data_IF_045318864172
#
_entry.id   IF_045318864172
#
_cell.length_a   1.000
_cell.length_b   1.000
_cell.length_c   1.000
_cell.angle_alpha   90.00
_cell.angle_beta   90.00
_cell.angle_gamma   90.00
#
_symmetry.space_group_name_H-M   'P 1'
#
loop_
_entity.id
_entity.type
_entity.pdbx_description
1 polymer ?
#
# COMPACT_ATOMS: atom_id res chain seq x y z
N UNK A 1 -0.07 21.94 -15.27
CA UNK A 1 -0.10 21.13 -14.13
C UNK A 1 -1.20 19.80 -14.08
N UNK A 2 -1.20 19.11 -14.26
CA UNK A 2 -2.20 17.89 -14.36
C UNK A 2 -1.33 17.05 -12.95
N UNK A 3 -1.81 17.41 -11.51
CA UNK A 3 -0.56 16.52 -10.56
C UNK A 3 -1.16 15.10 -11.45
N UNK A 4 -0.28 13.97 -11.17
CA UNK A 4 0.00 12.17 -11.33
C UNK A 4 -0.69 12.13 -9.68
N UNK A 5 -2.24 12.04 -9.72
CA UNK A 5 -2.76 11.24 -9.08
C UNK A 5 -2.73 9.91 -9.45
N UNK A 6 -1.85 9.14 -8.53
CA UNK A 6 -1.90 7.43 -8.56
C UNK A 6 -2.78 7.10 -9.87
N UNK A 7 -2.50 6.52 -10.81
CA UNK A 7 -3.79 6.03 -12.33
C UNK A 7 -4.14 4.60 -11.66
N UNK A 8 -4.85 4.82 -10.41
CA UNK A 8 -6.26 3.77 -10.65
C UNK A 8 -6.74 3.26 -11.95
N UNK A 9 -6.17 2.49 -12.27
CA UNK A 9 -6.84 2.04 -13.68
C UNK A 9 -8.33 1.74 -13.45
N UNK A 10 -8.91 2.73 -13.61
CA UNK A 10 -11.00 2.53 -13.96
C UNK A 10 -10.76 1.92 -14.97
N UNK A 11 -11.27 0.61 -14.82
CA UNK A 11 -11.82 -0.28 -16.19
C UNK A 11 -13.53 0.14 -16.48
N UNK A 12 -14.28 0.65 -17.35
CA UNK A 12 -15.73 0.09 -17.73
C UNK A 12 -15.66 -1.33 -18.22
N UNK A 13 -16.39 -2.13 -17.61
CA UNK A 13 -16.55 -3.49 -17.95
C UNK A 13 -18.01 -3.34 -18.60
N UNK A 14 -18.27 -3.28 -19.84
CA UNK A 14 -19.44 -3.19 -20.86
C UNK A 14 -20.24 -4.49 -20.50
N UNK A 15 -21.26 -4.86 -19.75
CA UNK A 15 -22.43 -5.12 -19.45
C UNK A 15 -23.55 -5.20 -20.77
N UNK A 16 -23.22 -6.14 -21.94
CA UNK A 16 -24.35 -6.70 -22.41
C UNK A 16 -25.77 -6.76 -22.04
N UNK A 17 -26.71 -6.05 -21.56
CA UNK A 17 -27.85 -5.99 -21.49
C UNK A 17 -28.89 -4.70 -22.14
N UNK A 18 -29.40 -5.45 -23.18
CA UNK A 18 -30.99 -5.06 -23.84
C UNK A 18 -31.01 -3.85 -24.44
N UNK A 19 -31.87 -3.79 -25.60
CA UNK A 19 -31.89 -2.85 -26.59
C UNK A 19 -32.75 -1.73 -25.74
N UNK A 20 -31.93 -0.32 -25.42
CA UNK A 20 -32.19 0.80 -25.06
C UNK A 20 -31.34 1.51 -25.21
N UNK A 21 -31.73 2.83 -26.24
CA UNK A 21 -30.77 3.83 -26.69
C UNK A 21 -30.65 4.69 -25.12
N UNK A 22 -29.11 5.59 -26.00
CA UNK A 22 -29.05 6.05 -24.67
C UNK A 22 -29.67 7.75 -24.64
N UNK A 23 -30.11 7.95 -23.75
CA UNK A 23 -30.48 9.68 -22.95
C UNK A 23 -29.60 10.35 -22.42
N UNK A 24 -28.56 11.12 -23.06
CA UNK A 24 -27.50 12.00 -22.38
C UNK A 24 -28.34 12.68 -21.28
N UNK A 25 -27.64 12.91 -20.20
CA UNK A 25 -27.57 13.53 -18.89
C UNK A 25 -26.13 14.46 -18.75
N UNK A 26 -25.99 15.62 -19.06
CA UNK A 26 -25.15 16.95 -18.82
C UNK A 26 -25.38 17.06 -17.34
N UNK A 27 -24.05 17.07 -16.55
CA UNK A 27 -24.06 17.54 -15.08
C UNK A 27 -23.25 18.46 -15.40
N UNK A 28 -23.91 20.16 -14.67
CA UNK A 28 -23.25 21.03 -14.67
C UNK A 28 -22.84 21.29 -13.15
N UNK A 29 -21.54 21.64 -13.34
CA UNK A 29 -20.89 21.35 -12.06
C UNK A 29 -20.94 23.29 -11.31
N UNK A 30 -21.56 23.41 -10.56
CA UNK A 30 -21.70 25.19 -10.35
C UNK A 30 -20.98 24.81 -9.37
N UNK A 31 -19.41 25.82 -9.02
CA UNK A 31 -18.44 26.31 -8.50
C UNK A 31 -18.80 27.30 -6.98
N UNK A 32 -18.78 26.51 -5.90
CA UNK A 32 -19.01 27.89 -4.72
C UNK A 32 -17.65 27.93 -3.99
N UNK A 33 -17.05 29.31 -4.22
CA UNK A 33 -15.99 29.51 -3.52
C UNK A 33 -15.95 29.30 -2.04
N UNK A 34 -14.67 28.60 -1.57
CA UNK A 34 -14.42 28.57 -0.64
C UNK A 34 -13.43 30.11 0.30
N UNK A 35 -13.82 30.49 1.47
CA UNK A 35 -13.92 31.68 1.98
C UNK A 35 -11.77 31.22 2.53
N UNK A 36 -11.18 32.33 2.23
CA UNK A 36 -10.15 32.80 2.40
C UNK A 36 -9.38 32.75 4.27
N UNK A 37 -8.96 31.86 5.12
CA UNK A 37 -8.39 32.28 6.33
C UNK A 37 -7.03 32.20 6.81
N UNK A 38 -6.55 33.93 6.10
CA UNK A 38 -5.47 34.48 6.96
C UNK A 38 -4.43 33.84 7.14
N UNK A 39 -3.12 33.78 6.44
CA UNK A 39 -1.90 33.34 6.62
C UNK A 39 -1.35 33.64 7.91
N UNK A 40 -0.94 32.38 8.75
CA UNK A 40 -0.25 32.89 9.86
C UNK A 40 1.49 32.68 9.21
N UNK A 41 1.76 33.98 8.81
CA UNK A 41 3.42 34.60 8.48
C UNK A 41 4.19 33.67 9.25
N UNK A 42 5.07 33.17 8.73
CA UNK A 42 6.69 32.77 8.98
C UNK A 42 7.40 31.27 8.77
N UNK A 43 6.42 31.10 7.95
CA UNK A 43 7.27 29.08 7.72
C UNK A 43 7.01 29.21 6.08
N UNK A 44 8.25 29.79 5.45
CA UNK A 44 8.16 29.26 4.25
C UNK A 44 7.69 27.87 3.78
N UNK A 45 6.62 27.95 2.62
CA UNK A 45 6.42 26.59 2.08
C UNK A 45 7.61 26.08 1.21
N UNK A 46 7.66 24.93 1.38
CA UNK A 46 8.37 23.85 0.52
C UNK A 46 7.61 23.36 -0.81
N UNK A 47 8.66 23.79 -1.63
CA UNK A 47 7.37 23.29 -3.02
C UNK A 47 8.48 21.94 -3.34
N UNK A 48 8.18 21.13 -4.26
CA UNK A 48 8.88 19.81 -5.02
C UNK A 48 8.91 20.84 -6.34
N UNK A 49 10.00 20.72 -6.87
CA UNK A 49 10.93 20.92 -8.24
C UNK A 49 10.38 19.72 -9.22
N UNK A 50 10.58 20.13 -10.25
CA UNK A 50 10.48 18.97 -11.84
C UNK A 50 11.08 17.94 -11.66
N UNK A 51 12.54 17.79 -10.51
CA UNK A 51 13.18 16.68 -10.62
C UNK A 51 12.80 16.10 -9.43
N UNK A 52 11.50 16.91 -8.30
CA UNK A 52 11.16 15.45 -7.05
C UNK A 52 12.62 16.21 -5.97
N UNK A 53 12.93 16.96 -5.82
CA UNK A 53 13.39 17.82 -5.01
C UNK A 53 12.62 18.78 -4.05
N UNK A 54 13.25 18.81 -2.65
CA UNK A 54 11.92 19.97 -2.00
C UNK A 54 13.08 21.03 -1.91
N UNK A 55 12.32 22.04 -2.25
CA UNK A 55 12.96 23.50 -2.42
C UNK A 55 12.32 24.66 -1.43
N UNK A 56 12.63 25.86 -1.15
CA UNK A 56 11.94 27.09 -0.56
C UNK A 56 11.44 27.33 -1.66
N UNK A 57 10.22 28.00 -1.30
CA UNK A 57 10.01 29.04 -2.58
C UNK A 57 9.88 30.47 -2.71
N UNK A 58 10.71 31.01 -3.71
CA UNK A 58 11.09 32.41 -3.47
C UNK A 58 12.48 32.80 -3.71
N UNK A 59 13.73 31.99 -3.75
CA UNK A 59 15.23 32.61 -3.71
C UNK A 59 15.59 32.27 -5.28
N UNK A 60 16.38 33.73 -5.47
CA UNK A 60 16.80 34.01 -6.86
C UNK A 60 18.29 33.37 -7.01
N UNK A 61 18.81 32.44 -8.16
CA UNK A 61 20.06 31.71 -7.78
C UNK A 61 20.70 32.55 -7.60
N UNK A 62 21.87 32.80 -7.19
CA UNK A 62 23.43 33.54 -7.57
C UNK A 62 23.96 31.84 -7.83
N UNK A 63 24.79 32.10 -9.21
CA UNK A 63 25.74 31.20 -9.17
C UNK A 63 27.10 31.32 -8.62
N UNK A 64 27.31 30.17 -8.47
CA UNK A 64 29.07 29.74 -8.08
C UNK A 64 29.62 28.84 -9.14
N UNK A 65 30.01 29.61 -10.30
CA UNK A 65 30.88 28.63 -11.11
C UNK A 65 32.37 28.22 -10.38
N UNK A 66 32.32 27.03 -10.47
CA UNK A 66 33.75 26.61 -10.31
C UNK A 66 34.27 25.60 -11.21
N UNK A 67 35.68 26.13 -11.91
CA UNK A 67 35.97 25.22 -12.57
C UNK A 67 37.04 24.86 -12.26
N UNK A 68 37.37 23.46 -12.67
CA UNK A 68 39.09 22.62 -12.61
C UNK A 68 39.84 22.95 -11.67
N UNK A 69 40.67 22.00 -11.43
CA UNK A 69 41.68 21.18 -10.51
C UNK A 69 42.37 21.05 -9.52
N UNK A 70 43.12 19.90 -9.23
CA UNK A 70 44.57 20.24 -8.44
C UNK A 70 44.25 19.29 -6.73
N UNK A 71 45.42 17.93 -6.53
CA UNK A 71 45.26 17.82 -5.20
C UNK A 71 45.95 18.46 -4.27
N UNK A 72 45.70 18.22 -3.29
CA UNK A 72 46.68 18.03 -2.35
C UNK A 72 46.03 18.06 -0.91
N UNK A 73 46.40 17.30 0.30
CA UNK A 73 47.10 17.00 1.60
C UNK A 73 46.58 17.50 2.96
N UNK A 74 45.94 17.02 3.49
CA UNK A 74 45.49 17.51 4.88
C UNK A 74 45.97 17.93 5.81
N UNK A 75 45.64 19.40 6.58
CA UNK A 75 45.98 19.43 8.36
C UNK A 75 45.14 20.30 8.89
N UNK A 76 44.79 19.93 9.84
CA UNK A 76 44.33 21.08 11.19
C UNK A 76 44.52 22.67 10.83
N UNK A 77 43.20 23.48 11.40
CA UNK A 77 43.53 24.52 12.03
C UNK A 77 41.94 25.06 12.66
N UNK A 78 42.11 24.52 14.11
CA UNK A 78 40.88 25.70 14.54
C UNK A 78 40.90 27.63 14.51
N UNK A 79 39.68 28.12 13.95
CA UNK A 79 39.44 29.28 14.22
C UNK A 79 38.05 29.68 14.89
N UNK A 80 38.02 29.80 16.06
CA UNK A 80 36.46 30.18 16.76
C UNK A 80 36.71 31.79 16.45
N UNK A 81 35.48 32.10 16.38
CA UNK A 81 35.15 33.11 16.55
C UNK A 81 33.58 33.51 17.19
N UNK A 82 33.75 33.69 18.45
CA UNK A 82 32.80 34.60 18.78
C UNK A 82 32.24 35.84 18.89
N UNK A 83 30.93 35.64 18.54
CA UNK A 83 30.09 36.81 17.96
C UNK A 83 28.37 36.89 18.52
N UNK A 84 28.13 37.74 19.55
CA UNK A 84 26.73 37.72 20.19
C UNK A 84 26.22 38.63 19.23
N UNK A 85 24.95 37.83 18.63
CA UNK A 85 23.49 38.65 18.32
C UNK A 85 22.29 38.01 19.54
N UNK A 86 21.67 38.46 19.90
CA UNK A 86 20.74 37.99 20.76
C UNK A 86 19.57 38.29 19.19
N UNK A 87 18.80 37.59 18.77
CA UNK A 87 17.47 37.19 18.06
C UNK A 87 16.93 35.79 18.42
N UNK A 88 15.53 36.35 19.12
CA UNK A 88 14.85 35.19 19.22
C UNK A 88 14.15 34.78 18.26
N UNK A 89 13.94 33.62 17.88
CA UNK A 89 12.92 32.75 17.08
C UNK A 89 13.28 31.40 17.24
N UNK A 90 12.52 30.50 17.79
CA UNK A 90 12.09 29.12 18.39
C UNK A 90 11.83 28.47 16.77
N UNK A 91 12.77 27.72 16.00
CA UNK A 91 12.13 27.04 15.23
C UNK A 91 13.22 26.32 15.46
N UNK A 92 13.14 24.82 15.43
CA UNK A 92 13.98 23.70 15.78
C UNK A 92 15.16 23.17 15.08
N UNK A 93 16.30 23.61 14.69
CA UNK A 93 17.54 22.83 13.95
C UNK A 93 16.69 21.28 13.76
N UNK A 94 15.49 21.22 12.65
CA UNK A 94 15.71 19.96 12.04
C UNK A 94 17.09 19.49 11.31
N UNK A 95 17.03 18.13 11.84
CA UNK A 95 18.52 17.23 11.46
C UNK A 95 18.07 17.50 9.80
N UNK A 96 19.62 17.49 9.01
CA UNK A 96 19.54 16.75 8.10
C UNK A 96 18.18 15.39 7.46
N UNK A 97 17.69 15.83 6.56
CA UNK A 97 16.90 15.09 6.27
C UNK A 97 17.79 13.95 5.57
N UNK A 98 18.08 12.71 6.33
CA UNK A 98 18.92 11.23 6.36
C UNK A 98 17.80 10.95 4.79
N UNK A 99 18.83 10.68 3.84
CA UNK A 99 18.15 9.80 2.35
C UNK A 99 17.35 8.42 3.68
N UNK A 100 16.34 8.08 3.26
CA UNK A 100 15.93 7.28 3.78
C UNK A 100 15.73 6.10 2.92
N UNK A 101 16.70 6.13 1.80
CA UNK A 101 16.88 5.21 1.16
C UNK A 101 17.90 4.46 1.67
N UNK A 102 16.87 3.27 1.91
CA UNK A 102 18.05 1.94 2.43
C UNK A 102 19.28 1.48 1.43
N UNK A 103 20.29 1.82 2.14
CA UNK A 103 21.90 1.42 1.67
C UNK A 103 21.76 0.23 0.35
N UNK A 104 22.35 0.78 -1.19
CA UNK A 104 22.31 0.15 -2.12
C UNK A 104 20.94 -0.21 -2.79
N UNK A 105 19.81 0.93 -2.81
CA UNK A 105 18.93 0.87 -3.43
C UNK A 105 19.06 2.06 -4.39
N UNK A 106 19.51 2.21 -5.86
CA UNK A 106 19.25 2.88 -6.62
C UNK A 106 17.93 3.07 -7.06
N UNK A 107 17.52 4.24 -7.29
CA UNK A 107 16.30 5.26 -8.06
C UNK A 107 16.63 4.91 -8.84
N UNK A 108 14.99 4.06 -9.64
CA UNK A 108 15.28 4.05 -11.29
C UNK A 108 14.56 5.17 -11.67
N UNK A 109 15.44 5.77 -12.55
CA UNK A 109 14.95 6.71 -12.76
C UNK A 109 13.45 6.78 -14.27
N UNK A 110 12.80 7.16 -14.00
CA UNK A 110 10.86 6.50 -14.96
C UNK A 110 11.65 6.85 -16.56
N UNK A 111 12.38 8.00 -16.60
CA UNK A 111 12.92 8.66 -18.09
C UNK A 111 13.38 7.13 -19.13
N UNK A 112 14.11 6.15 -17.95
CA UNK A 112 14.92 4.97 -18.65
C UNK A 112 13.88 3.71 -18.79
N UNK A 113 12.59 3.89 -18.32
CA UNK A 113 11.68 2.47 -18.11
C UNK A 113 11.02 2.56 -19.57
N UNK A 114 11.66 1.96 -20.51
CA UNK A 114 10.92 1.26 -21.89
C UNK A 114 9.19 1.52 -22.13
N UNK A 115 8.25 2.32 -22.81
CA UNK A 115 7.09 2.58 -22.65
C UNK A 115 6.35 1.73 -23.65
N UNK A 116 5.31 1.21 -22.96
CA UNK A 116 4.74 0.04 -24.17
C UNK A 116 5.36 -1.56 -24.52
N UNK A 117 6.29 -1.53 -23.47
CA UNK A 117 7.00 -3.16 -24.08
C UNK A 117 6.71 -3.95 -23.01
N UNK A 118 5.61 -3.69 -22.58
CA UNK A 118 5.05 -4.73 -21.36
C UNK A 118 3.68 -4.94 -21.73
N UNK A 119 2.86 -6.76 -22.16
CA UNK A 119 1.73 -6.42 -22.40
C UNK A 119 0.80 -6.10 -21.45
N UNK A 120 -0.48 -5.26 -21.19
CA UNK A 120 -1.03 -5.66 -20.43
C UNK A 120 -1.28 -6.82 -19.30
N UNK A 121 -1.40 -6.86 -18.48
CA UNK A 121 -2.24 -7.95 -17.49
C UNK A 121 -3.37 -7.21 -17.25
N UNK A 122 -4.48 -7.93 -17.73
CA UNK A 122 -6.16 -8.36 -17.61
C UNK A 122 -6.05 -9.29 -16.38
N UNK A 123 -6.33 -8.32 -15.00
CA UNK A 123 -6.59 -9.87 -13.76
C UNK A 123 -8.14 -10.52 -14.23
N UNK A 124 -7.61 -11.84 -14.32
CA UNK A 124 -8.65 -12.96 -14.30
C UNK A 124 -9.72 -12.29 -13.29
N UNK A 125 -11.16 -13.70 -13.46
CA UNK A 125 -11.73 -13.34 -11.91
C UNK A 125 -11.05 -14.56 -11.20
N UNK A 126 -11.17 -13.70 -9.89
CA UNK A 126 -10.90 -15.04 -8.58
C UNK A 126 -11.66 -15.68 -8.64
N UNK A 127 -11.14 -17.20 -8.27
CA UNK A 127 -12.02 -18.13 -8.17
C UNK A 127 -12.49 -18.39 -6.72
N UNK A 128 -13.75 -18.87 -6.43
CA UNK A 128 -14.99 -19.11 -5.28
C UNK A 128 -14.08 -20.05 -4.68
N UNK A 129 -14.22 -20.38 -3.68
CA UNK A 129 -14.29 -21.46 -2.69
C UNK A 129 -15.00 -22.96 -3.46
N UNK A 130 -16.36 -22.64 -2.69
CA UNK A 130 -17.56 -23.17 -3.35
C UNK A 130 -18.90 -22.23 -3.31
N UNK A 131 -19.60 -22.61 -4.31
CA UNK A 131 -21.05 -21.61 -4.68
C UNK A 131 -21.82 -23.00 -4.09
N UNK A 132 -22.48 -22.36 -3.49
CA UNK A 132 -24.19 -22.62 -3.05
C UNK A 132 -24.94 -21.75 -3.43
N UNK A 133 -26.21 -22.58 -3.90
CA UNK A 133 -27.40 -21.85 -4.58
C UNK A 133 -28.00 -20.78 -3.63
N UNK A 134 -27.00 -20.37 -2.57
CA UNK A 134 -27.57 -19.32 -1.43
C UNK A 134 -26.17 -17.96 -1.66
N UNK A 135 -25.77 -18.16 -1.86
CA UNK A 135 -24.14 -17.19 -1.24
C UNK A 135 -22.95 -17.55 -2.29
N UNK A 136 -22.25 -16.73 -3.03
CA UNK A 136 -20.71 -16.92 -2.84
C UNK A 136 -19.50 -17.08 -2.69
N UNK A 137 -19.12 -17.75 -2.15
CA UNK A 137 -17.67 -18.00 -0.76
C UNK A 137 -16.51 -17.83 -1.14
N UNK A 138 -16.00 -16.50 -0.79
CA UNK A 138 -14.20 -16.84 -1.04
C UNK A 138 -13.71 -16.48 0.74
N UNK A 139 -12.24 -17.17 0.49
CA UNK A 139 -11.27 -16.60 1.44
C UNK A 139 -9.98 -16.20 0.31
N UNK A 140 -9.89 -14.99 0.80
CA UNK A 140 -9.00 -14.00 0.23
C UNK A 140 -7.83 -13.76 1.06
N UNK A 141 -6.49 -14.21 1.03
CA UNK A 141 -5.36 -13.84 1.79
C UNK A 141 -4.65 -12.87 1.29
N UNK A 142 -4.52 -11.44 1.83
CA UNK A 142 -3.07 -10.64 1.53
C UNK A 142 -2.00 -11.39 2.39
N UNK A 143 -1.04 -11.93 1.00
CA UNK A 143 0.77 -12.18 1.19
C UNK A 143 1.41 -11.55 0.65
N UNK A 144 2.69 -11.28 0.86
CA UNK A 144 3.73 -10.80 0.38
C UNK A 144 4.37 -11.59 -0.87
N UNK A 145 4.65 -11.61 -1.97
CA UNK A 145 5.50 -12.41 -2.94
C UNK A 145 5.73 -11.41 -3.79
N UNK A 146 6.72 -12.05 -5.25
CA UNK A 146 7.17 -11.30 -6.37
C UNK A 146 6.56 -11.02 -7.73
N UNK A 147 6.37 -9.92 -8.00
CA UNK A 147 5.64 -10.02 -9.38
C UNK A 147 6.34 -9.11 -10.39
N UNK A 148 6.60 -9.94 -11.62
CA UNK A 148 7.54 -9.03 -12.86
C UNK A 148 6.26 -7.88 -12.99
N UNK A 149 7.02 -7.02 -13.28
CA UNK A 149 5.83 -5.71 -13.36
C UNK A 149 6.90 -4.92 -14.68
N UNK A 150 7.92 -4.03 -14.23
CA UNK A 150 8.64 -3.50 -14.88
C UNK A 150 9.36 -4.48 -16.32
N UNK A 151 9.78 -4.42 -16.95
CA UNK A 151 10.51 -5.02 -18.47
C UNK A 151 11.07 -6.20 -18.20
N UNK A 152 11.55 -7.12 -18.86
CA UNK A 152 12.29 -8.54 -17.96
C UNK A 152 11.62 -9.59 -17.43
N UNK A 153 11.79 -10.53 -17.68
CA UNK A 153 11.77 -11.76 -17.16
C UNK A 153 10.86 -12.49 -18.12
N UNK A 154 9.78 -12.77 -17.60
CA UNK A 154 8.61 -13.32 -18.54
C UNK A 154 8.00 -12.56 -19.81
N UNK A 155 8.24 -11.20 -19.36
CA UNK A 155 7.77 -10.17 -20.55
C UNK A 155 9.02 -9.76 -21.47
N UNK A 156 10.25 -9.87 -21.61
CA UNK A 156 11.21 -10.63 -22.52
C UNK A 156 11.53 -11.86 -23.43
N UNK A 157 10.45 -12.19 -23.14
CA UNK A 157 10.43 -13.42 -23.87
C UNK A 157 9.57 -13.62 -25.13
N UNK A 158 10.54 -14.55 -26.34
CA UNK A 158 9.94 -14.01 -27.72
C UNK A 158 7.93 -14.46 -27.51
N UNK A 159 7.65 -15.01 -27.08
CA UNK A 159 6.46 -15.67 -26.90
C UNK A 159 5.31 -14.79 -26.90
N UNK A 160 5.69 -13.37 -26.40
CA UNK A 160 5.11 -12.37 -26.44
C UNK A 160 5.72 -11.29 -27.69
N UNK A 161 6.46 -11.74 -28.57
CA UNK A 161 6.36 -10.77 -29.73
C UNK A 161 7.20 -9.73 -29.33
N UNK A 162 7.67 -9.51 -28.40
CA UNK A 162 8.78 -8.28 -28.05
C UNK A 162 10.10 -9.17 -28.20
N UNK A 163 10.62 -7.40 -29.42
CA UNK A 163 11.80 -8.15 -29.82
C UNK A 163 12.55 -8.60 -28.96
N UNK A 164 13.71 -9.30 -30.16
CA UNK A 164 15.60 -9.47 -29.56
C UNK A 164 16.14 -8.71 -29.01
N UNK A 165 15.48 -7.51 -28.76
CA UNK A 165 16.36 -6.12 -28.60
C UNK A 165 16.56 -5.34 -27.31
N UNK A 166 15.13 -6.25 -25.99
CA UNK A 166 15.34 -5.26 -24.84
C UNK A 166 16.52 -5.74 -24.28
N UNK A 167 17.22 -4.30 -24.00
CA UNK A 167 18.50 -4.31 -23.10
C UNK A 167 17.64 -4.97 -21.77
N UNK A 168 16.57 -4.14 -21.39
CA UNK A 168 16.23 -3.50 -20.38
C UNK A 168 15.98 -5.12 -19.39
N UNK A 169 16.36 -5.62 -18.68
CA UNK A 169 15.37 -6.88 -17.69
C UNK A 169 15.30 -6.86 -15.73
N UNK A 170 14.35 -6.14 -15.90
CA UNK A 170 14.69 -5.47 -14.49
C UNK A 170 14.30 -7.16 -13.79
N UNK A 171 14.02 -6.92 -12.34
CA UNK A 171 14.42 -7.88 -11.23
C UNK A 171 12.83 -7.67 -11.02
N UNK A 172 12.08 -8.64 -10.76
CA UNK A 172 10.45 -8.77 -10.44
C UNK A 172 10.61 -7.99 -8.86
N UNK A 173 9.41 -7.31 -9.13
CA UNK A 173 9.07 -6.38 -7.40
C UNK A 173 8.59 -7.14 -6.68
N UNK A 174 9.04 -6.74 -5.30
CA UNK A 174 8.40 -7.84 -3.76
C UNK A 174 7.02 -6.47 -4.12
N UNK A 175 6.00 -7.22 -3.68
CA UNK A 175 4.45 -6.37 -3.24
C UNK A 175 4.07 -7.16 -2.38
N UNK A 176 2.90 -6.84 -1.67
CA UNK A 176 1.29 -7.34 -0.60
C UNK A 176 0.32 -7.18 -1.87
N UNK A 177 -0.77 -8.17 -2.48
CA UNK A 177 -1.23 -8.43 -2.99
C UNK A 177 -2.50 -9.55 -2.38
N UNK A 178 -3.65 -9.77 -3.00
CA UNK A 178 -4.93 -10.82 -2.95
C UNK A 178 -4.46 -11.64 -3.26
N UNK A 179 -5.17 -13.03 -3.27
CA UNK A 179 -5.22 -14.30 -3.41
C UNK A 179 -6.43 -14.87 -3.17
N UNK A 180 -6.86 -16.21 -3.55
CA UNK A 180 -7.26 -16.94 -3.33
C UNK A 180 -6.15 -18.02 -1.55
N UNK A 181 -7.22 -17.82 -0.53
CA UNK A 181 -5.93 -18.78 0.26
C UNK A 181 -5.17 -20.11 0.61
N UNK A 182 -6.27 -20.94 -0.96
CA UNK A 182 -5.44 -21.62 -1.10
C UNK A 182 -5.03 -21.99 -2.45
N UNK A 183 -4.38 -20.90 -3.21
CA UNK A 183 -3.72 -21.19 -3.42
C UNK A 183 -2.11 -21.61 -3.75
N UNK A 184 -1.04 -22.08 -4.20
CA UNK A 184 0.26 -21.58 -4.24
C UNK A 184 1.00 -20.98 -4.40
N UNK A 185 2.33 -21.06 -3.83
CA UNK A 185 3.46 -19.74 -4.57
C UNK A 185 3.10 -19.64 -5.84
N UNK A 186 3.09 -18.27 -6.40
CA UNK A 186 3.34 -17.97 -7.53
C UNK A 186 4.43 -18.44 -8.10
N UNK A 187 4.09 -19.00 -9.72
CA UNK A 187 5.57 -19.70 -9.63
C UNK A 187 5.69 -20.50 -11.69
N UNK A 188 6.81 -18.71 -12.30
CA UNK A 188 6.45 -18.63 -13.79
C UNK A 188 7.08 -19.71 -14.17
N UNK A 189 7.47 -20.16 -13.41
CA UNK A 189 8.92 -21.59 -14.27
C UNK A 189 8.27 -22.34 -15.27
N UNK A 190 6.99 -22.66 -15.51
CA UNK A 190 6.15 -22.93 -16.55
C UNK A 190 6.24 -21.97 -18.18
N UNK A 191 6.56 -20.89 -17.65
CA UNK A 191 6.61 -19.64 -18.79
C UNK A 191 8.06 -19.51 -19.01
N UNK A 192 8.52 -18.79 -20.74
CA UNK A 192 9.30 -18.92 -21.48
C UNK A 192 9.91 -17.36 -20.21
N UNK A 193 11.18 -17.32 -20.14
CA UNK A 193 12.01 -16.44 -19.36
C UNK A 193 11.64 -15.66 -18.25
N UNK A 194 11.02 -16.96 -17.55
CA UNK A 194 10.72 -16.91 -15.92
C UNK A 194 12.03 -16.72 -15.08
N UNK A 195 12.22 -15.27 -14.25
CA UNK A 195 13.55 -15.14 -13.63
C UNK A 195 13.59 -16.29 -12.14
N UNK A 196 12.90 -17.74 -12.01
CA UNK A 196 12.92 -18.01 -10.96
C UNK A 196 11.31 -18.38 -10.43
N UNK A 197 11.44 -19.58 -9.64
CA UNK A 197 10.32 -19.49 -8.97
C UNK A 197 9.60 -18.64 -8.13
N UNK A 198 8.52 -18.45 -7.52
CA UNK A 198 7.78 -17.31 -6.34
C UNK A 198 7.68 -16.26 -6.91
N UNK A 199 7.79 -16.13 -8.84
CA UNK A 199 7.22 -14.87 -9.54
C UNK A 199 5.84 -15.29 -10.09
N UNK A 200 4.69 -13.92 -9.76
CA UNK A 200 3.82 -13.70 -10.31
C UNK A 200 3.99 -12.61 -11.50
N UNK A 201 3.32 -12.61 -12.84
CA UNK A 201 1.98 -13.21 -13.07
C UNK A 201 2.45 -15.44 -12.99
N UNK A 202 1.43 -15.87 -12.45
CA UNK A 202 1.93 -17.33 -12.97
C UNK A 202 0.43 -18.53 -13.02
N UNK A 203 1.01 -19.35 -13.84
CA UNK A 203 -0.24 -19.84 -14.02
C UNK A 203 -1.34 -20.68 -13.10
N UNK A 204 -0.02 -20.90 -12.16
CA UNK A 204 -0.78 -21.68 -10.79
C UNK A 204 -1.05 -21.24 -9.54
N UNK A 205 -0.89 -19.95 -9.66
CA UNK A 205 -1.52 -19.02 -9.01
C UNK A 205 -2.57 -17.70 -9.49
N UNK A 206 -3.22 -17.66 -8.17
CA UNK A 206 -4.18 -15.62 -8.20
C UNK A 206 -3.37 -14.99 -7.68
N UNK A 207 -2.27 -15.13 -7.04
CA UNK A 207 -2.04 -13.67 -6.56
C UNK A 207 -1.34 -13.08 -7.46
N UNK A 208 -1.85 -11.81 -7.78
CA UNK A 208 -1.24 -10.64 -8.41
C UNK A 208 -1.69 -9.37 -7.97
N UNK A 209 -0.81 -8.43 -8.30
CA UNK A 209 -1.55 -7.42 -8.39
C UNK A 209 -1.37 -6.18 -9.51
N UNK A 210 -2.77 -5.58 -9.70
CA UNK A 210 -3.89 -5.49 -8.44
C UNK A 210 -4.49 -6.74 -8.60
N UNK A 211 -5.06 -6.96 -7.44
CA UNK A 211 -5.51 -8.30 -7.31
C UNK A 211 -6.94 -9.19 -8.10
N UNK A 212 -7.00 -10.17 -8.50
CA UNK A 212 -7.91 -10.66 -9.34
C UNK A 212 -9.50 -10.35 -9.03
N UNK A 213 -10.19 -10.14 -10.04
CA UNK A 213 -11.58 -9.10 -10.41
C UNK A 213 -12.14 -10.13 -9.15
N UNK A 214 -13.15 -9.71 -8.73
CA UNK A 214 -14.27 -10.28 -8.26
C UNK A 214 -16.08 -10.14 -8.74
N UNK A 215 -16.45 -11.12 -9.13
CA UNK A 215 -17.67 -11.03 -10.32
C UNK A 215 -18.54 -11.22 -9.12
N UNK A 216 -20.44 -10.50 -9.25
CA UNK A 216 -21.14 -10.91 -8.11
C UNK A 216 -22.04 -10.41 -8.85
N UNK A 217 -23.41 -11.15 -8.58
CA UNK A 217 -24.37 -11.00 -9.31
C UNK A 217 -25.74 -10.31 -8.66
N UNK A 218 -26.35 -9.18 -8.66
CA UNK A 218 -27.21 -8.60 -8.06
C UNK A 218 -28.46 -9.34 -6.89
N UNK A 219 -28.48 -8.88 -5.97
CA UNK A 219 -29.19 -9.97 -5.16
C UNK A 219 -28.62 -11.08 -4.50
N UNK A 220 -27.48 -11.71 -5.06
CA UNK A 220 -26.36 -12.53 -5.15
C UNK A 220 -25.58 -12.57 -3.48
N UNK A 221 -26.07 -12.86 -2.51
CA UNK A 221 -24.79 -12.30 -1.49
C UNK A 221 -23.35 -12.92 -1.73
N UNK A 222 -22.61 -12.49 -1.03
CA UNK A 222 -21.42 -12.80 -0.77
C UNK A 222 -20.19 -13.08 0.80
N UNK A 223 -20.14 -14.11 0.92
CA UNK A 223 -19.65 -13.91 2.05
C UNK A 223 -17.67 -13.92 1.78
N UNK A 224 -16.92 -13.26 2.78
CA UNK A 224 -15.64 -13.27 2.07
C UNK A 224 -14.85 -13.38 3.59
N UNK A 225 -14.07 -14.56 3.37
CA UNK A 225 -13.08 -14.74 4.76
C UNK A 225 -12.08 -13.58 4.48
N UNK A 226 -11.72 -12.91 4.83
CA UNK A 226 -10.63 -12.28 4.79
C UNK A 226 -9.27 -12.45 5.79
N UNK A 227 -8.16 -12.83 5.20
CA UNK A 227 -7.07 -13.48 5.62
C UNK A 227 -5.88 -12.10 5.72
N UNK A 228 -4.90 -12.49 6.71
CA UNK A 228 -3.94 -11.70 6.93
C UNK A 228 -2.85 -12.73 7.28
N UNK A 229 -2.22 -13.06 6.36
CA UNK A 229 -1.14 -13.87 5.79
C UNK A 229 -0.21 -13.31 5.27
N UNK A 230 0.14 -12.10 6.30
CA UNK A 230 1.66 -11.12 6.11
C UNK A 230 2.21 -12.06 7.13
N UNK A 231 3.02 -13.20 6.71
CA UNK A 231 4.04 -14.12 7.54
C UNK A 231 5.08 -14.40 6.69
N UNK A 232 6.32 -14.94 7.51
CA UNK A 232 7.81 -15.28 6.61
C UNK A 232 7.62 -16.21 5.57
N UNK A 233 6.64 -17.60 6.00
CA UNK A 233 6.12 -18.09 4.81
C UNK A 233 4.75 -18.75 4.91
N UNK A 234 3.68 -18.06 4.50
CA UNK A 234 2.45 -18.40 4.72
C UNK A 234 1.73 -19.39 3.47
N UNK A 235 2.69 -20.14 3.10
CA UNK A 235 2.51 -21.48 2.19
C UNK A 235 2.78 -22.69 3.14
N UNK A 236 3.39 -22.57 4.26
CA UNK A 236 4.19 -23.27 5.29
C UNK A 236 3.50 -23.39 6.40
N UNK A 237 2.82 -22.14 6.93
CA UNK A 237 2.61 -22.14 8.35
C UNK A 237 0.71 -22.42 8.74
N UNK A 238 1.03 -23.65 9.58
CA UNK A 238 -0.83 -23.23 9.91
C UNK A 238 -1.08 -22.07 10.59
N UNK A 239 -1.90 -21.94 10.10
CA UNK A 239 -3.22 -20.62 10.88
C UNK A 239 -3.58 -21.24 11.75
N UNK A 240 -3.56 -22.33 11.68
CA UNK A 240 -5.05 -22.87 12.84
C UNK A 240 -3.82 -22.94 14.28
N UNK A 241 -2.87 -23.18 13.98
CA UNK A 241 -2.08 -23.43 15.10
C UNK A 241 -0.80 -23.03 15.09
N UNK A 242 -0.43 -21.26 15.28
CA UNK A 242 0.38 -20.60 14.30
C UNK A 242 1.75 -20.89 15.23
N UNK A 243 3.09 -21.84 14.90
CA UNK A 243 4.27 -22.03 15.43
C UNK A 243 5.16 -22.13 14.49
N UNK A 244 6.53 -21.69 14.93
CA UNK A 244 8.05 -21.64 14.46
C UNK A 244 7.72 -20.46 13.37
N UNK A 245 9.17 -20.40 12.60
CA UNK A 245 9.50 -19.31 11.66
C UNK A 245 8.48 -19.15 10.47
N UNK A 246 8.14 -19.88 9.89
CA UNK A 246 6.95 -20.15 8.93
C UNK A 246 6.20 -18.57 9.26
N UNK A 247 5.44 -18.91 10.45
CA UNK A 247 4.52 -17.91 10.74
C UNK A 247 4.39 -16.95 11.53
N UNK A 248 6.31 -16.58 11.59
CA UNK A 248 6.41 -15.49 11.89
C UNK A 248 5.89 -14.06 11.42
N UNK A 249 5.78 -12.99 12.26
CA UNK A 249 5.14 -11.49 11.53
C UNK A 249 6.20 -11.17 10.32
N UNK A 250 5.24 -10.44 9.23
CA UNK A 250 6.91 -10.03 8.48
C UNK A 250 6.63 -8.50 8.84
N UNK A 251 7.74 -7.60 8.33
CA UNK A 251 7.48 -5.96 8.41
C UNK A 251 7.02 -5.51 7.23
N UNK A 252 6.53 -4.29 7.56
CA UNK A 252 6.01 -4.16 6.61
C UNK A 252 7.58 -3.23 5.47
N UNK A 253 6.89 -3.75 4.04
CA UNK A 253 7.90 -3.30 2.80
C UNK A 253 8.68 -1.74 2.96
N UNK A 254 7.09 -0.89 3.07
CA UNK A 254 7.40 0.99 3.63
C UNK A 254 7.84 0.95 4.86
N UNK A 255 8.46 2.04 5.24
CA UNK A 255 8.57 2.35 6.48
C UNK A 255 7.64 3.31 6.90
N UNK A 256 7.08 2.59 7.92
CA UNK A 256 5.68 3.17 8.61
C UNK A 256 6.38 4.61 9.95
N UNK A 257 5.30 5.15 9.86
CA UNK A 257 5.53 6.14 10.67
C UNK A 257 3.97 6.27 11.63
N UNK A 258 5.18 5.89 13.32
CA UNK A 258 4.20 5.68 14.65
C UNK A 258 3.87 6.82 15.52
N UNK A 259 4.40 8.47 14.58
CA UNK A 259 4.10 9.69 14.93
C UNK A 259 2.80 10.16 14.56
N UNK A 260 2.19 9.51 13.84
CA UNK A 260 1.00 9.96 13.41
C UNK A 260 -1.10 9.61 14.26
N UNK A 261 -1.62 9.40 13.66
CA UNK A 261 -2.71 9.41 14.21
C UNK A 261 -2.86 7.26 13.27
N UNK A 262 -2.85 5.93 13.98
CA UNK A 262 -2.60 5.09 13.32
C UNK A 262 -2.94 4.01 14.15
N UNK A 263 -3.49 2.81 13.60
CA UNK A 263 -3.98 1.56 14.01
C UNK A 263 -2.59 1.20 15.33
N UNK A 264 -1.78 1.43 15.43
CA UNK A 264 -0.83 1.43 17.18
C UNK A 264 -0.63 0.30 17.64
N UNK A 265 -0.12 -0.89 17.21
CA UNK A 265 -0.38 -2.37 17.07
C UNK A 265 0.87 -2.60 18.21
N UNK A 266 1.90 -1.68 17.91
CA UNK A 266 2.49 -1.26 19.51
C UNK A 266 2.36 -1.09 20.81
N UNK A 267 0.95 -0.10 21.23
CA UNK A 267 0.04 0.40 22.46
C UNK A 267 0.86 0.93 22.77
N UNK A 268 1.96 2.32 21.89
CA UNK A 268 2.07 3.69 22.46
C UNK A 268 1.38 4.33 23.15
N UNK A 269 1.25 4.70 24.26
CA UNK A 269 0.49 5.04 24.97
C UNK A 269 -0.22 6.54 24.39
N UNK A 270 -1.75 6.89 24.24
CA UNK A 270 -2.42 7.48 23.16
C UNK A 270 -2.82 8.93 23.72
N UNK A 271 -2.53 9.75 23.22
CA UNK A 271 -3.41 11.16 23.79
C UNK A 271 -4.42 11.35 24.37
N UNK A 272 -5.35 10.62 23.99
CA UNK A 272 -6.81 10.66 24.37
C UNK A 272 -7.32 9.46 25.48
N UNK A 273 -6.06 8.96 25.97
CA UNK A 273 -6.17 7.90 26.83
C UNK A 273 -5.52 6.60 26.43
N UNK A 274 -6.68 5.51 26.47
CA UNK A 274 -6.49 4.14 26.58
C UNK A 274 -7.19 3.67 24.95
N UNK A 275 -6.82 3.93 24.33
CA UNK A 275 -7.17 3.42 22.44
C UNK A 275 -5.84 2.43 21.75
N UNK A 276 -6.31 1.31 21.14
CA UNK A 276 -5.56 0.92 19.81
C UNK A 276 -5.06 1.81 18.77
N UNK A 277 -6.43 3.11 19.20
CA UNK A 277 -5.97 3.70 17.85
C UNK A 277 -5.62 4.60 17.76
N UNK A 278 -4.93 5.67 17.76
CA UNK A 278 -4.57 6.76 18.18
C UNK A 278 -3.37 7.41 17.52
N UNK A 279 -3.07 8.75 17.78
CA UNK A 279 -1.71 9.41 18.25
C UNK A 279 -1.41 9.15 19.29
N UNK A 280 -0.19 8.88 19.16
CA UNK A 280 0.92 8.46 20.72
C UNK A 280 0.63 10.01 21.32
N UNK A 281 0.47 9.62 22.64
CA UNK A 281 0.73 11.31 23.75
C UNK A 281 2.02 11.92 24.14
N UNK A 282 3.22 10.38 24.10
CA UNK A 282 4.35 11.05 24.46
C UNK A 282 5.11 10.78 23.47
N UNK A 283 5.62 11.96 22.98
CA UNK A 283 6.40 12.77 22.02
C UNK A 283 8.05 12.44 22.93
N UNK A 284 8.70 11.95 23.70
CA UNK A 284 9.73 11.21 23.91
C UNK A 284 9.51 10.10 23.99
N UNK A 285 8.60 9.16 23.56
CA UNK A 285 8.51 7.57 23.87
C UNK A 285 9.46 7.09 22.48
N UNK A 286 10.46 6.78 23.23
CA UNK A 286 11.99 6.06 21.92
C UNK A 286 11.25 5.29 20.64
N UNK A 287 10.17 4.57 20.71
CA UNK A 287 9.78 4.23 19.65
C UNK A 287 9.55 5.37 18.27
N UNK A 288 9.29 6.16 18.99
CA UNK A 288 8.77 7.11 17.91
C UNK A 288 9.82 7.84 17.39
N UNK A 289 10.91 7.56 17.76
CA UNK A 289 12.10 7.81 16.80
C UNK A 289 12.55 7.05 15.71
N UNK A 290 11.75 6.01 15.78
CA UNK A 290 12.33 5.00 14.71
C UNK A 290 11.17 4.47 13.93
N UNK A 291 11.67 3.73 13.13
CA UNK A 291 10.50 3.11 11.70
C UNK A 291 9.69 2.10 13.12
N UNK A 292 8.42 1.43 12.64
CA UNK A 292 7.77 0.51 13.24
C UNK A 292 8.02 -1.27 12.67
N UNK A 293 8.68 -1.87 13.51
CA UNK A 293 9.21 -3.17 13.26
C UNK A 293 8.34 -4.39 13.34
N UNK A 294 6.51 -4.17 13.87
CA UNK A 294 5.89 -5.38 14.39
C UNK A 294 5.42 -5.65 13.19
N UNK A 295 4.06 -6.39 13.16
CA UNK A 295 3.19 -6.92 12.70
C UNK A 295 2.52 -6.44 11.84
N UNK A 296 2.33 -5.86 10.31
CA UNK A 296 1.49 -5.41 9.54
C UNK A 296 -0.62 -5.82 9.74
N UNK A 297 -0.99 -4.46 10.28
CA UNK A 297 -2.07 -4.43 10.47
C UNK A 297 -3.01 -4.30 9.07
N UNK A 298 -4.50 -4.87 9.19
CA UNK A 298 -5.02 -4.81 7.76
C UNK A 298 -6.76 -4.60 8.40
N UNK A 299 -7.39 -4.02 7.54
CA UNK A 299 -8.84 -4.26 6.98
C UNK A 299 -9.00 -3.97 6.06
N UNK A 300 -9.73 -4.54 5.38
CA UNK A 300 -10.27 -4.38 3.63
C UNK A 300 -11.90 -3.64 3.64
N UNK A 301 -11.70 -2.91 2.86
CA UNK A 301 -13.28 -2.17 2.46
C UNK A 301 -13.50 -2.34 1.09
N UNK A 302 -14.32 -2.39 1.07
CA UNK A 302 -15.15 -2.44 -0.63
C UNK A 302 -15.73 -1.30 -0.90
N UNK A 303 -15.18 -0.49 -1.68
CA UNK A 303 -15.43 0.79 -2.05
C UNK A 303 -16.85 0.67 -2.86
N UNK A 304 -17.97 1.51 -2.42
CA UNK A 304 -19.09 1.47 -3.09
C UNK A 304 -20.12 0.53 -2.90
N UNK A 305 -19.77 -0.47 -2.12
CA UNK A 305 -20.80 -1.32 -1.57
C UNK A 305 -21.92 -0.88 -0.59
N UNK A 306 -22.86 -1.50 -0.84
CA UNK A 306 -24.20 -1.08 0.00
C UNK A 306 -24.13 -2.02 1.44
N UNK A 307 -23.01 -1.80 2.49
CA UNK A 307 -22.75 -2.79 3.41
C UNK A 307 -22.87 -2.43 4.75
N UNK A 308 -23.43 -3.33 5.74
CA UNK A 308 -23.66 -3.00 6.84
C UNK A 308 -22.45 -2.75 7.48
N UNK A 309 -22.17 -1.53 8.74
CA UNK A 309 -20.84 -1.26 9.19
C UNK A 309 -19.70 -2.55 9.58
N UNK A 310 -20.30 -3.32 9.88
CA UNK A 310 -19.64 -4.74 10.89
C UNK A 310 -18.83 -5.48 9.39
N UNK A 311 -19.13 -4.86 8.00
CA UNK A 311 -18.38 -5.50 6.98
C UNK A 311 -17.83 -4.30 6.32
N UNK A 312 -17.79 -3.69 6.18
CA UNK A 312 -17.52 -2.11 5.75
C UNK A 312 -16.24 -2.12 5.43
N UNK A 313 -15.29 -1.98 6.82
CA UNK A 313 -13.82 -1.87 6.80
C UNK A 313 -13.47 -0.74 7.22
N UNK A 314 -14.09 -0.57 8.51
CA UNK A 314 -13.56 0.67 9.46
C UNK A 314 -12.65 0.73 9.67
N UNK A 315 -11.74 2.32 9.64
CA UNK A 315 -10.25 2.00 9.47
C UNK A 315 -10.13 1.39 10.93
N UNK A 316 -10.62 1.74 12.10
CA UNK A 316 -10.41 1.37 13.85
C UNK A 316 -10.57 -0.29 13.62
N UNK A 317 -10.84 -0.82 12.88
CA UNK A 317 -11.54 -2.19 12.51
C UNK A 317 -10.42 -3.41 12.15
N UNK A 318 -9.12 -3.19 12.29
CA UNK A 318 -8.54 -3.51 11.61
C UNK A 318 -7.92 -4.65 12.50
N UNK A 319 -6.73 -5.92 12.37
CA UNK A 319 -6.96 -6.86 12.85
C UNK A 319 -5.13 -7.23 12.17
N UNK A 320 -4.44 -7.57 13.20
CA UNK A 320 -3.11 -8.33 12.91
C UNK A 320 -2.99 -9.98 12.18
N UNK A 321 -2.17 -10.11 11.47
CA UNK A 321 -1.53 -11.35 11.04
C UNK A 321 -2.19 -13.02 12.39
N UNK A 322 -2.18 -13.99 11.62
CA UNK A 322 -2.16 -15.18 12.75
C UNK A 322 -0.99 -15.69 12.83
N UNK A 323 0.43 -14.72 13.41
CA UNK A 323 1.55 -14.93 13.71
C UNK A 323 1.88 -15.57 14.69
N UNK A 324 2.81 -16.25 14.83
CA UNK A 324 3.72 -16.90 16.18
C UNK A 324 4.40 -16.17 16.94
N UNK A 325 4.22 -14.86 17.09
CA UNK A 325 5.40 -13.69 17.46
C UNK A 325 4.49 -12.85 17.86
N UNK A 326 3.78 -12.59 17.61
CA UNK A 326 2.61 -11.04 17.66
C UNK A 326 2.75 -11.24 19.48
N UNK A 327 3.00 -11.57 20.54
CA UNK A 327 2.76 -11.30 21.65
C UNK A 327 3.78 -9.88 22.22
N UNK A 328 2.64 -8.83 23.12
CA UNK A 328 2.74 -7.73 23.01
C UNK A 328 2.28 -6.50 22.43
N UNK A 329 1.89 -7.21 21.31
CA UNK A 329 0.95 -6.70 20.52
C UNK A 329 -0.46 -6.28 20.65
N UNK A 330 -1.25 -5.32 20.81
CA UNK A 330 -2.29 -4.89 19.97
C UNK A 330 -2.59 -6.05 18.85
N UNK A 331 -3.93 -7.02 18.79
CA UNK A 331 -4.14 -8.08 18.26
C UNK A 331 -5.13 -7.20 17.03
N UNK A 332 -5.67 -6.36 17.73
CA UNK A 332 -7.25 -5.60 16.64
C UNK A 332 -7.24 -4.83 16.92
N UNK A 333 -7.87 -3.63 16.27
CA UNK A 333 -8.88 -2.26 16.76
C UNK A 333 -9.88 -2.00 17.87
N UNK A 334 -10.55 -0.98 17.87
CA UNK A 334 -11.24 -0.39 19.14
C UNK A 334 -12.23 -0.91 18.84
N UNK A 335 -12.28 -0.72 16.76
CA UNK A 335 -14.23 -1.78 16.40
C UNK A 335 -14.42 -2.78 16.31
N UNK A 336 -13.29 -3.28 16.42
CA UNK A 336 -13.82 -4.86 15.78
C UNK A 336 -14.63 -5.58 16.68
N UNK A 337 -15.38 -6.10 15.96
CA UNK A 337 -16.74 -7.27 16.64
C UNK A 337 -17.42 -6.00 17.57
N UNK A 338 -17.63 -4.72 17.20
CA UNK A 338 -17.95 -3.93 17.99
C UNK A 338 -19.57 -3.86 17.62
N UNK A 339 -19.75 -3.90 15.89
CA UNK A 339 -21.37 -4.24 15.66
C UNK A 339 -21.94 -5.55 14.95
N UNK A 340 -21.11 -6.55 15.33
CA UNK A 340 -21.20 -7.59 14.96
C UNK A 340 -20.12 -8.74 15.65
N UNK A 341 -20.30 -9.43 16.78
CA UNK A 341 -19.57 -10.45 17.66
C UNK A 341 -18.99 -11.63 16.46
N UNK A 342 -19.34 -11.51 15.05
CA UNK A 342 -19.02 -12.82 14.22
C UNK A 342 -18.11 -12.37 13.51
N UNK A 343 -17.22 -11.22 13.26
CA UNK A 343 -16.27 -10.67 12.08
C UNK A 343 -14.87 -11.27 12.53
N UNK A 344 -14.48 -11.22 13.55
CA UNK A 344 -13.23 -11.17 13.91
C UNK A 344 -13.25 -12.34 15.29
N UNK A 345 -13.77 -13.95 14.54
CA UNK A 345 -13.62 -14.98 15.48
C UNK A 345 -12.40 -16.05 15.53
N UNK A 346 -11.74 -15.65 14.74
CA UNK A 346 -10.62 -16.71 14.67
C UNK A 346 -9.37 -15.35 14.26
N UNK A 347 -8.21 -15.45 14.85
CA UNK A 347 -6.86 -14.85 14.79
C UNK A 347 -6.47 -14.88 12.95
N UNK A 348 -5.92 -13.39 12.66
CA UNK A 348 -5.78 -13.10 11.12
C UNK A 348 -6.97 -13.02 10.32
N UNK A 349 -8.37 -13.61 10.57
CA UNK A 349 -9.38 -13.37 9.96
C UNK A 349 -10.55 -12.65 10.27
N UNK A 350 -11.38 -12.37 9.39
CA UNK A 350 -12.50 -11.13 9.20
C UNK A 350 -13.01 -11.62 7.94
N UNK A 351 -14.58 -12.09 8.66
CA UNK A 351 -15.69 -12.86 7.41
C UNK A 351 -16.61 -11.70 7.56
N UNK A 352 -16.56 -11.65 6.55
CA UNK A 352 -17.08 -10.03 6.01
C UNK A 352 -18.56 -10.42 5.11
N UNK A 353 -19.49 -9.92 5.00
CA UNK A 353 -21.06 -10.14 3.96
C UNK A 353 -21.47 -9.00 3.22
N UNK A 354 -21.87 -9.36 1.92
CA UNK A 354 -21.98 -7.96 1.26
C UNK A 354 -23.77 -8.87 0.31
N UNK A 355 -24.46 -7.80 0.45
CA UNK A 355 -25.70 -8.56 0.50
C UNK A 355 -26.08 -8.30 -1.09
N UNK A 356 -25.03 -6.93 -1.97
CA UNK A 356 -24.84 -7.01 -3.25
C UNK A 356 -26.70 -6.36 -3.84
N UNK A 357 -27.26 -5.74 -3.19
CA UNK A 357 -28.81 -5.28 -3.73
C UNK A 357 -29.21 -3.82 -3.82
N UNK A 358 -28.04 -3.34 -4.20
CA UNK A 358 -27.30 -1.99 -5.19
C UNK A 358 -27.39 -2.34 -6.55
N UNK A 359 -27.38 -1.29 -7.58
CA UNK A 359 -27.60 -1.16 -8.78
C UNK A 359 -26.07 -1.75 -9.34
N UNK A 360 -25.96 -2.39 -10.53
CA UNK A 360 -24.92 -2.83 -10.96
C UNK A 360 -23.73 -1.49 -11.21
N UNK A 361 -22.61 -2.21 -10.85
CA UNK A 361 -21.74 -0.62 -10.66
C UNK A 361 -19.96 -1.79 -10.76
N UNK A 362 -18.92 -1.21 -11.37
CA UNK A 362 -18.02 -1.41 -10.96
C UNK A 362 -17.79 -0.84 -9.24
N UNK A 363 -17.01 -1.93 -8.76
CA UNK A 363 -16.36 -1.71 -7.49
C UNK A 363 -15.13 -1.85 -7.34
N UNK A 364 -14.69 -1.60 -6.06
CA UNK A 364 -12.97 -2.63 -5.71
C UNK A 364 -12.49 -1.91 -4.71
N UNK A 365 -11.88 -2.88 -3.89
CA UNK A 365 -11.63 -3.00 -2.34
C UNK A 365 -9.70 -2.89 -1.77
N UNK A 366 -9.91 -2.28 -0.92
CA UNK A 366 -8.65 -1.94 -0.63
C UNK A 366 -8.65 -2.36 0.88
N UNK A 367 -7.05 -2.34 1.29
CA UNK A 367 -7.06 -1.95 2.51
C UNK A 367 -7.36 -0.52 2.87
N UNK A 368 -8.01 -0.20 4.30
CA UNK A 368 -8.55 0.71 4.78
C UNK A 368 -8.09 0.83 6.38
N UNK A 369 -6.64 0.04 7.05
CA UNK A 369 -6.43 0.54 8.02
C UNK A 369 -6.08 1.59 8.45
N UNK A 370 -6.49 2.14 9.59
CA UNK A 370 -6.03 3.81 9.96
C UNK A 370 -4.48 4.19 9.71
N UNK A 371 -4.22 5.01 9.70
CA UNK A 371 -2.53 5.49 9.53
C UNK A 371 -1.59 4.84 8.40
N UNK A 372 -2.44 3.69 7.94
CA UNK A 372 -1.46 2.80 6.93
C UNK A 372 -2.28 1.96 5.66
N UNK A 373 -3.32 3.20 5.15
CA UNK A 373 -4.03 2.78 3.78
C UNK A 373 -3.33 3.08 3.03
N UNK A 374 -2.37 4.35 3.12
CA UNK A 374 -1.57 4.66 1.78
C UNK A 374 -0.61 3.56 1.83
N UNK A 375 -0.11 3.15 3.03
CA UNK A 375 1.46 2.43 2.55
C UNK A 375 0.44 0.78 2.39
N UNK A 376 -0.47 0.58 2.84
CA UNK A 376 -0.89 -0.98 2.41
C UNK A 376 -1.62 -0.71 1.24
N UNK A 377 -2.02 -0.15 0.47
CA UNK A 377 -2.20 0.37 -1.01
C UNK A 377 -1.12 -0.12 -1.38
N UNK A 378 -0.34 1.12 -1.71
CA UNK A 378 0.96 1.41 -2.30
C UNK A 378 1.76 0.07 -2.43
N UNK A 379 1.33 -0.56 -1.29
CA UNK A 379 2.59 -2.13 -1.35
C UNK A 379 1.51 -3.18 -1.70
N UNK A 380 -0.07 -2.98 -2.62
CA UNK A 380 -0.28 -3.89 -3.65
C UNK A 380 -1.92 -4.17 -2.92
N UNK A 381 -1.98 -3.72 -1.84
CA UNK A 381 -3.48 -4.75 -1.54
C UNK A 381 -4.35 -3.30 -1.77
N UNK A 382 -4.99 -3.81 -3.07
CA UNK A 382 -5.96 -3.48 -4.02
C UNK A 382 -6.50 -4.21 -5.50
N UNK A 383 -7.47 -4.09 -5.51
CA UNK A 383 -8.02 -4.93 -7.06
C UNK A 383 -9.54 -4.31 -7.20
#
# INVERSE_FOLDING_TARGET
MVGLLGLVVLLLVEFRGGDGAPTSASAVADSVPLDDHSDVDGCAALEWDESGLLQRKGGHAAGVLLQDGGKANASDEKATAVGHTKSGSGCGRFGKASSLLREGTERLDAGDIEKYVTPLVIPPVMRREKANRKLNKYSISARKFKQQILPGGIWNSSVWGIVESLSQDYNATTVFGYGPTDDPEPNCKSLQGCKGPGIAPAPNSQFNYPGYTVENTRNHKTLVDWHNDLVKDPWSCDFSHPAGEACEYIRHILSIDQSLHWANPAGIPCASGRSTDCRPADVRDPRLASEYTGPVPMVVHVHGAHVHSNSDGYPEAWWLPAASDVDGFARAGALVNRFDRRTNRRHGVASFRYRNDQPSTTLWFHDHTLGMTRNNVYAGMAA
#
